data_IF_480698245794
#
_entry.id   IF_480698245794
#
_cell.length_a   1.000
_cell.length_b   1.000
_cell.length_c   1.000
_cell.angle_alpha   90.00
_cell.angle_beta   90.00
_cell.angle_gamma   90.00
#
_symmetry.space_group_name_H-M   'P 1'
#
loop_
_entity.id
_entity.type
_entity.pdbx_description
1 polymer ?
#
# COMPACT_ATOMS: atom_id res chain seq x y z
N UNK A 1 -16.29 -14.17 -3.37
CA UNK A 1 -16.08 -12.90 -3.27
C UNK A 1 -14.44 -12.72 -4.25
N UNK A 2 -14.31 -11.98 -5.03
CA UNK A 2 -13.68 -11.80 -6.04
C UNK A 2 -12.07 -11.15 -5.56
N UNK A 3 -11.37 -12.00 -5.42
CA UNK A 3 -10.17 -11.25 -4.78
C UNK A 3 -9.49 -10.28 -5.28
N UNK A 4 -9.43 -9.78 -6.74
CA UNK A 4 -9.57 -8.59 -7.19
C UNK A 4 -10.23 -7.40 -6.40
N UNK A 5 -11.70 -7.44 -6.24
CA UNK A 5 -12.20 -6.58 -6.18
C UNK A 5 -11.98 -6.54 -4.43
N UNK A 6 -11.68 -7.51 -3.45
CA UNK A 6 -11.27 -7.03 -2.28
C UNK A 6 -10.21 -6.16 -1.98
N UNK A 7 -8.80 -6.70 -2.72
CA UNK A 7 -7.84 -6.28 -3.03
C UNK A 7 -8.00 -4.38 -3.29
N UNK A 8 -8.30 -4.14 -4.41
CA UNK A 8 -8.88 -3.08 -4.77
C UNK A 8 -9.43 -2.03 -3.95
N UNK A 9 -10.44 -2.50 -3.20
CA UNK A 9 -11.16 -1.92 -1.85
C UNK A 9 -10.25 -1.29 -0.83
N UNK A 10 -9.41 -2.32 -0.70
CA UNK A 10 -8.50 -2.36 0.61
C UNK A 10 -7.58 -1.05 0.08
N UNK A 11 -6.89 -1.45 -1.25
CA UNK A 11 -6.10 -0.18 -1.77
C UNK A 11 -6.66 0.97 -2.01
N UNK A 12 -7.27 1.55 -2.11
CA UNK A 12 -8.04 2.37 -2.20
C UNK A 12 -8.47 3.36 -0.85
N UNK A 13 -8.32 2.88 0.00
CA UNK A 13 -8.32 3.05 1.37
C UNK A 13 -7.04 3.68 2.13
N UNK A 14 -6.16 2.75 1.04
CA UNK A 14 -4.57 3.37 1.64
C UNK A 14 -3.75 3.66 0.39
N UNK A 15 -4.56 5.04 -0.38
CA UNK A 15 -3.88 5.24 -1.68
C UNK A 15 -3.23 4.47 -2.55
N UNK A 16 -4.07 3.75 -3.26
CA UNK A 16 -3.46 2.67 -4.01
C UNK A 16 -2.88 1.93 -3.71
N UNK A 17 -2.24 1.71 -2.40
CA UNK A 17 -1.41 0.65 -2.01
C UNK A 17 -1.77 -0.17 -1.16
N UNK A 18 -1.41 -1.71 -0.67
CA UNK A 18 -1.60 -2.85 0.14
C UNK A 18 -0.68 -3.42 0.86
N UNK A 19 -0.43 -3.96 1.98
CA UNK A 19 0.56 -4.74 2.39
C UNK A 19 0.74 -6.44 1.50
N UNK A 20 1.88 -6.77 1.56
CA UNK A 20 1.42 -8.37 1.08
C UNK A 20 0.53 -9.14 1.59
N UNK A 21 0.89 -9.03 3.38
CA UNK A 21 0.38 -10.09 4.37
C UNK A 21 -1.22 -9.73 4.39
N UNK A 22 -1.82 -8.11 4.04
CA UNK A 22 -3.25 -8.30 3.82
C UNK A 22 -3.97 -8.73 2.57
N UNK A 23 -2.88 -8.93 2.08
CA UNK A 23 -3.57 -9.51 0.42
C UNK A 23 -3.95 -11.01 0.90
N UNK A 24 -2.74 -11.40 1.43
CA UNK A 24 -2.68 -12.73 1.82
C UNK A 24 -4.16 -13.31 2.89
N UNK A 25 -4.44 -12.49 3.69
CA UNK A 25 -5.51 -12.32 4.80
C UNK A 25 -6.36 -11.64 3.49
N UNK A 26 -6.53 -11.23 2.79
CA UNK A 26 -7.84 -11.24 2.07
C UNK A 26 -8.08 -12.87 0.91
N UNK A 27 -7.39 -13.81 1.24
CA UNK A 27 -7.67 -14.92 0.58
C UNK A 27 -6.57 -14.97 -0.85
N UNK A 28 -5.47 -13.80 -0.87
CA UNK A 28 -4.43 -14.50 -2.12
C UNK A 28 -3.56 -14.97 -1.93
N UNK A 29 -3.40 -16.17 -3.02
CA UNK A 29 -2.43 -16.91 -3.10
C UNK A 29 -1.18 -16.55 -3.85
N UNK A 30 0.43 -16.69 -2.64
CA UNK A 30 1.63 -15.77 -3.17
C UNK A 30 1.93 -15.82 -4.94
N UNK A 31 1.68 -16.84 -5.35
CA UNK A 31 1.65 -17.18 -6.90
C UNK A 31 0.88 -16.62 -7.88
N UNK A 32 -0.62 -16.20 -6.97
CA UNK A 32 -1.61 -14.81 -7.93
C UNK A 32 -1.21 -13.77 -7.09
N UNK A 33 -0.42 -13.26 -6.27
CA UNK A 33 0.19 -12.19 -6.53
C UNK A 33 1.58 -11.61 -7.26
N UNK A 34 2.43 -12.73 -7.14
CA UNK A 34 3.17 -12.76 -8.43
C UNK A 34 2.70 -12.91 -9.59
N UNK A 35 1.92 -13.08 -9.96
CA UNK A 35 1.61 -13.10 -11.22
C UNK A 35 0.78 -12.04 -11.90
N UNK A 36 0.02 -11.44 -11.00
CA UNK A 36 -0.08 -10.01 -10.90
C UNK A 36 1.02 -8.52 -11.16
N UNK A 37 2.13 -9.27 -10.37
CA UNK A 37 3.07 -8.17 -10.77
C UNK A 37 3.69 -8.27 -12.09
N UNK A 38 3.69 -9.61 -12.64
CA UNK A 38 4.72 -10.21 -13.46
C UNK A 38 3.40 -9.41 -14.73
N UNK A 39 2.01 -9.56 -15.13
CA UNK A 39 1.53 -8.83 -15.59
C UNK A 39 1.49 -7.29 -15.36
N UNK A 40 2.14 -6.56 -14.80
CA UNK A 40 1.91 -4.67 -14.75
C UNK A 40 1.02 -4.49 -13.95
N UNK A 41 0.01 -5.39 -13.39
CA UNK A 41 -1.72 -5.00 -13.19
C UNK A 41 -1.15 -4.26 -11.81
N UNK A 42 0.15 -4.95 -11.03
CA UNK A 42 0.69 -4.33 -9.69
C UNK A 42 1.73 -4.14 -9.47
N UNK A 43 2.44 -3.00 -8.94
CA UNK A 43 3.92 -2.69 -8.75
C UNK A 43 4.19 -2.81 -7.42
N UNK A 44 5.76 -3.16 -7.31
CA UNK A 44 6.21 -3.22 -5.60
C UNK A 44 7.14 -2.27 -5.45
N UNK A 45 6.89 -1.54 -4.56
CA UNK A 45 7.67 -0.24 -4.09
C UNK A 45 9.04 -0.72 -2.79
N UNK A 46 8.34 -2.34 -2.32
CA UNK A 46 9.20 -3.10 -1.83
C UNK A 46 9.03 -4.32 -1.47
N UNK A 47 9.45 -5.29 -0.97
CA UNK A 47 9.11 -6.70 -0.56
C UNK A 47 7.72 -6.73 -0.02
N UNK A 48 7.08 -6.18 0.53
CA UNK A 48 5.92 -6.47 1.59
C UNK A 48 5.47 -5.43 1.09
N UNK A 49 5.11 -4.48 -0.20
CA UNK A 49 4.30 -3.93 -0.26
C UNK A 49 4.07 -3.81 -2.13
N UNK A 50 2.40 -3.61 -1.90
CA UNK A 50 1.98 -3.89 -3.70
C UNK A 50 1.14 -2.66 -4.05
N UNK A 51 1.40 -1.94 -4.74
CA UNK A 51 0.55 -0.55 -5.20
C UNK A 51 0.27 -1.10 -6.54
N UNK A 52 -1.24 -0.44 -6.86
CA UNK A 52 -2.23 -0.68 -7.95
C UNK A 52 -0.93 0.03 -9.29
N UNK A 53 -1.12 -0.74 -10.36
CA UNK A 53 0.02 0.38 -11.47
C UNK A 53 -0.57 1.40 -12.18
N UNK A 54 -0.33 2.53 -12.62
CA UNK A 54 -1.14 3.93 -12.30
C UNK A 54 -1.62 4.79 -11.51
N UNK A 55 -1.66 4.11 -10.26
CA UNK A 55 -1.77 4.69 -8.85
C UNK A 55 -0.88 6.53 -9.04
N UNK A 56 -1.61 7.04 -8.89
CA UNK A 56 -0.79 8.31 -8.75
C UNK A 56 0.16 8.72 -7.30
N UNK A 57 1.77 9.09 -7.90
CA UNK A 57 2.66 8.90 -6.75
C UNK A 57 2.54 9.98 -6.27
N UNK A 58 2.12 10.28 -4.61
CA UNK A 58 1.92 11.01 -4.09
C UNK A 58 2.45 11.08 -2.66
N UNK A 59 3.11 12.12 -2.04
CA UNK A 59 3.30 11.75 -0.57
C UNK A 59 2.21 10.62 0.64
N UNK A 60 1.49 10.79 0.59
CA UNK A 60 0.62 10.45 1.40
C UNK A 60 0.24 8.67 0.90
N UNK A 61 0.72 8.44 -0.06
CA UNK A 61 0.97 7.17 -0.67
C UNK A 61 2.12 6.69 -0.36
N UNK A 62 3.51 7.32 -0.32
CA UNK A 62 4.65 7.00 0.14
C UNK A 62 5.04 6.82 1.70
N UNK A 63 4.08 7.70 2.48
CA UNK A 63 3.62 7.44 3.81
C UNK A 63 3.03 5.92 4.49
N UNK A 64 2.12 5.77 3.75
CA UNK A 64 1.07 4.58 3.85
C UNK A 64 2.37 3.17 3.12
N UNK A 65 2.80 3.38 2.08
CA UNK A 65 3.97 2.27 2.11
C UNK A 65 4.59 2.25 3.07
N UNK A 66 5.36 3.36 3.19
CA UNK A 66 6.35 3.06 4.07
C UNK A 66 5.90 2.49 6.19
N UNK A 67 4.97 2.52 5.90
CA UNK A 67 4.11 2.14 7.28
C UNK A 67 3.45 0.54 7.00
N UNK A 68 3.55 -0.19 5.75
CA UNK A 68 2.94 -0.80 5.20
C UNK A 68 4.03 -2.23 4.82
N UNK A 69 5.83 -1.30 4.85
CA UNK A 69 6.44 -2.18 4.22
C UNK A 69 7.43 -2.43 6.03
N UNK A 70 6.86 -2.27 7.09
CA UNK A 70 6.87 -3.02 8.01
C UNK A 70 6.01 -4.37 8.57
N UNK A 71 7.05 -5.52 8.96
CA UNK A 71 6.59 -6.43 9.88
C UNK A 71 5.89 -6.58 10.93
N UNK A 72 5.01 -5.66 11.33
CA UNK A 72 4.33 -5.64 12.79
C UNK A 72 3.29 -4.33 12.80
N UNK A 73 3.09 -3.88 13.41
CA UNK A 73 1.79 -2.15 14.10
C UNK A 73 3.56 -1.01 14.01
N UNK A 74 3.08 -0.49 12.64
CA UNK A 74 3.99 0.77 12.48
C UNK A 74 3.23 2.06 12.32
N UNK A 75 3.14 3.53 13.00
CA UNK A 75 2.69 4.34 12.75
C UNK A 75 3.29 5.80 12.33
N UNK A 76 2.89 6.56 11.31
CA UNK A 76 3.72 7.98 10.87
C UNK A 76 3.18 8.38 12.12
N UNK A 77 4.74 9.00 12.71
CA UNK A 77 4.69 10.23 13.67
C UNK A 77 5.53 11.29 13.24
N UNK A 78 5.46 12.85 14.49
CA UNK A 78 6.96 13.30 14.16
C UNK A 78 6.17 14.38 13.36
N UNK A 79 7.55 14.95 12.21
CA UNK A 79 7.34 15.67 11.44
C UNK A 79 6.41 15.27 10.27
N UNK A 80 6.31 13.62 9.80
CA UNK A 80 5.48 13.22 9.19
C UNK A 80 3.72 13.10 9.26
N UNK A 81 3.45 12.95 10.65
CA UNK A 81 2.22 13.23 11.28
C UNK A 81 1.60 15.05 10.74
N UNK A 82 3.09 15.72 11.04
CA UNK A 82 2.77 17.23 11.21
C UNK A 82 2.24 17.49 9.44
N UNK A 83 3.11 16.95 8.74
CA UNK A 83 2.90 17.29 7.30
C UNK A 83 1.06 16.18 6.92
N UNK A 84 1.10 15.63 7.13
CA UNK A 84 0.02 14.46 7.04
C UNK A 84 -1.30 15.08 7.46
N UNK A 85 -1.66 15.67 8.57
CA UNK A 85 -1.90 16.85 9.61
C UNK A 85 -2.37 18.58 8.58
N UNK A 86 -1.20 18.63 7.79
CA UNK A 86 -1.45 19.97 7.36
C UNK A 86 -0.74 20.75 8.54
N UNK A 87 0.06 20.73 9.08
CA UNK A 87 0.34 21.92 10.05
C UNK A 87 1.30 22.96 9.42
N UNK A 88 0.93 23.96 9.14
CA UNK A 88 1.82 25.17 9.09
C UNK A 88 3.32 24.73 9.44
N UNK A 89 4.17 24.88 8.31
CA UNK A 89 5.96 24.51 8.41
C UNK A 89 6.22 23.50 8.44
N UNK A 90 5.46 22.25 8.18
CA UNK A 90 5.87 20.77 7.56
C UNK A 90 4.94 20.30 6.09
N UNK A 91 5.59 19.49 5.78
CA UNK A 91 5.76 18.97 3.90
C UNK A 91 6.07 17.38 3.97
#
# INVERSE_FOLDING_TARGET
MDIDRAMRRLAATQHGSLGWRQARELGADGRCLRRRVQRGDRERPSPLVLRRAGAPRTFRQRCAEGVLDVSGRAVASHLTAAALLGLPGFR
#
